data_IF_326404167055
#
_entry.id   IF_326404167055
#
_cell.length_a   1.000
_cell.length_b   1.000
_cell.length_c   1.000
_cell.angle_alpha   90.00
_cell.angle_beta   90.00
_cell.angle_gamma   90.00
#
_symmetry.space_group_name_H-M   'P 1'
#
loop_
_entity.id
_entity.type
_entity.pdbx_description
1 polymer ?
#
# COMPACT_ATOMS: atom_id res chain seq x y z
N UNK A 1 1.70 -13.76 -10.18
CA UNK A 1 0.53 -12.73 -10.43
C UNK A 1 1.01 -11.72 -9.53
N UNK A 2 1.55 -10.40 -10.06
CA UNK A 2 2.09 -9.38 -9.22
C UNK A 2 1.13 -8.43 -8.37
N UNK A 3 1.15 -8.83 -7.41
CA UNK A 3 -0.05 -8.22 -6.56
C UNK A 3 0.54 -6.72 -5.73
N UNK A 4 0.16 -5.37 -5.37
CA UNK A 4 0.88 -3.94 -4.98
C UNK A 4 -0.17 -4.31 -3.39
N UNK A 5 0.71 -3.72 -2.25
CA UNK A 5 0.01 -3.62 -1.19
C UNK A 5 0.33 -2.06 -1.25
N UNK A 6 -0.50 -1.19 -1.64
CA UNK A 6 -0.67 0.57 -1.21
C UNK A 6 -1.46 1.09 -0.26
N UNK A 7 -0.32 2.15 0.24
CA UNK A 7 -1.28 3.11 0.75
C UNK A 7 -1.10 4.38 0.70
N UNK A 8 -1.71 5.41 0.76
CA UNK A 8 -0.80 6.89 0.12
C UNK A 8 -0.28 7.83 2.06
N UNK A 9 0.79 8.14 1.31
CA UNK A 9 1.67 9.12 2.04
C UNK A 9 1.36 9.39 3.33
N UNK A 10 0.24 10.26 3.36
CA UNK A 10 0.00 10.91 4.61
C UNK A 10 -0.66 9.84 5.38
N UNK A 11 -1.62 8.81 5.09
CA UNK A 11 -2.41 7.55 5.96
C UNK A 11 -0.97 6.72 6.45
N UNK A 12 -0.08 6.68 5.96
CA UNK A 12 0.99 6.12 6.13
C UNK A 12 1.97 6.88 7.39
N UNK A 13 2.21 8.16 6.83
CA UNK A 13 2.79 9.00 8.51
C UNK A 13 1.80 9.29 9.03
N UNK A 14 0.45 9.57 9.31
CA UNK A 14 -0.37 9.13 10.54
C UNK A 14 -0.45 8.04 11.08
N UNK A 15 -0.44 6.70 10.24
CA UNK A 15 -0.19 5.33 10.94
C UNK A 15 1.26 5.04 11.55
N UNK A 16 2.31 5.90 11.21
CA UNK A 16 3.60 6.26 12.23
C UNK A 16 4.54 5.23 11.26
N UNK A 17 4.27 4.12 10.59
CA UNK A 17 4.87 2.75 10.20
C UNK A 17 4.14 2.06 9.38
N UNK A 18 4.80 1.34 8.51
CA UNK A 18 3.61 0.41 8.08
C UNK A 18 3.05 -0.81 8.46
N UNK A 19 3.86 -1.06 9.40
CA UNK A 19 3.29 -2.19 10.53
C UNK A 19 1.92 -1.88 11.19
N UNK A 20 1.95 -0.21 11.78
CA UNK A 20 0.75 0.24 12.53
C UNK A 20 -0.39 0.56 11.16
N UNK A 21 0.03 0.52 10.32
CA UNK A 21 -1.22 0.89 8.69
C UNK A 21 -1.68 -0.21 8.64
N UNK A 22 -0.72 -1.45 8.22
CA UNK A 22 -1.10 -2.96 7.91
C UNK A 22 -2.43 -3.22 9.32
N UNK A 23 -1.84 -2.90 10.26
CA UNK A 23 -2.46 -3.28 11.70
C UNK A 23 -4.08 -2.53 11.63
N UNK A 24 -3.94 -1.60 11.43
CA UNK A 24 -5.22 -0.67 11.14
C UNK A 24 -5.82 -0.79 9.84
N UNK A 25 -5.41 -1.90 9.44
CA UNK A 25 -5.68 -1.77 7.90
C UNK A 25 -6.10 -0.91 6.51
N UNK A 26 -5.30 -0.04 6.86
CA UNK A 26 -5.03 1.20 6.08
C UNK A 26 -4.23 0.72 4.65
N UNK A 27 -4.22 -0.35 4.50
CA UNK A 27 -3.01 -0.76 3.55
C UNK A 27 -3.71 -1.66 2.18
N UNK A 28 -4.15 -1.11 1.25
CA UNK A 28 -5.03 -1.98 0.15
C UNK A 28 -4.29 -2.90 -0.37
N UNK A 29 -4.90 -3.86 -1.16
CA UNK A 29 -4.67 -4.83 -2.36
C UNK A 29 -4.74 -4.30 -3.30
N UNK A 30 -4.04 -3.92 -4.21
CA UNK A 30 -4.23 -3.70 -5.17
C UNK A 30 -3.90 -4.77 -6.58
N UNK A 31 -4.68 -4.54 -7.67
CA UNK A 31 -4.25 -5.84 -8.96
C UNK A 31 -3.54 -5.09 -10.20
N UNK A 32 -3.52 -5.86 -11.15
CA UNK A 32 -3.14 -5.14 -12.74
C UNK A 32 -4.06 -3.95 -12.78
N UNK A 33 -4.50 -3.78 -12.71
CA UNK A 33 -5.80 -2.54 -13.16
C UNK A 33 -5.81 -1.47 -12.78
N UNK A 34 -4.85 -1.56 -10.93
CA UNK A 34 -4.78 -0.30 -10.45
C UNK A 34 -4.09 1.48 -10.79
N UNK A 35 -4.83 2.00 -11.15
CA UNK A 35 -3.76 3.40 -11.44
C UNK A 35 -3.55 3.98 -10.44
N UNK A 36 -2.21 3.95 -10.20
CA UNK A 36 -1.15 4.82 -9.38
C UNK A 36 -1.29 6.27 -9.51
N UNK A 37 -1.68 6.85 -8.37
CA UNK A 37 -2.22 8.11 -7.69
C UNK A 37 -0.81 8.55 -7.08
N UNK A 38 -0.50 10.14 -7.41
CA UNK A 38 0.27 10.72 -6.93
C UNK A 38 0.56 10.90 -5.33
N UNK A 39 1.60 10.67 -4.64
CA UNK A 39 1.83 10.30 -2.83
C UNK A 39 1.42 8.99 -2.58
N UNK A 40 0.81 7.97 -3.64
CA UNK A 40 0.38 6.51 -3.37
C UNK A 40 2.07 6.00 -2.78
N UNK A 41 2.17 5.44 -1.91
CA UNK A 41 3.51 4.25 -1.16
C UNK A 41 2.97 2.58 -1.58
N UNK A 42 3.86 2.45 -2.19
CA UNK A 42 3.46 0.44 -3.08
C UNK A 42 4.37 -0.27 -2.44
N UNK A 43 4.43 -1.59 -2.09
CA UNK A 43 4.93 -2.52 -1.92
C UNK A 43 4.56 -3.26 -2.68
N UNK A 44 5.61 -3.91 -4.15
CA UNK A 44 4.99 -4.71 -4.76
C UNK A 44 5.31 -6.17 -4.66
N UNK A 45 4.90 -6.92 -4.56
CA UNK A 45 4.70 -8.70 -4.45
C UNK A 45 4.86 -9.19 -5.95
N UNK A 46 6.26 -9.51 -6.19
CA UNK A 46 6.96 -10.01 -7.58
C UNK A 46 7.33 -11.34 -7.65
N UNK A 47 7.14 -12.22 -6.03
CA UNK A 47 7.25 -13.74 -5.66
C UNK A 47 6.99 -14.37 -4.43
N UNK A 48 5.87 -14.81 -4.70
CA UNK A 48 5.12 -15.27 -3.35
C UNK A 48 5.93 -17.09 -3.07
#
# INVERSE_FOLDING_TARGET
FIRAEVIVWDELLEAGSWASAKAAGRIRLEGKDYHVADGDVLEIRFNV
#
